data_IF_821862302596
#
_entry.id   IF_821862302596
#
_cell.length_a   1.000
_cell.length_b   1.000
_cell.length_c   1.000
_cell.angle_alpha   90.00
_cell.angle_beta   90.00
_cell.angle_gamma   90.00
#
_symmetry.space_group_name_H-M   'P 1'
#
loop_
_entity.id
_entity.type
_entity.pdbx_description
1 polymer ?
#
# COMPACT_ATOMS: atom_id res chain seq x y z
N UNK A 1 -59.41 -39.30 -44.36
CA UNK A 1 -57.93 -39.02 -44.51
C UNK A 1 -58.07 -38.59 -43.33
N UNK A 2 -56.96 -38.29 -42.08
CA UNK A 2 -57.28 -37.22 -41.30
C UNK A 2 -55.32 -37.38 -41.48
N UNK A 3 -55.03 -35.86 -41.82
CA UNK A 3 -53.50 -35.46 -41.93
C UNK A 3 -53.05 -35.20 -40.94
N UNK A 4 -52.56 -36.30 -39.46
CA UNK A 4 -51.53 -35.81 -38.52
C UNK A 4 -50.72 -34.98 -38.67
N UNK A 5 -50.56 -33.35 -38.73
CA UNK A 5 -49.16 -32.77 -38.41
C UNK A 5 -48.52 -32.75 -37.15
N UNK A 6 -47.22 -33.13 -37.33
CA UNK A 6 -46.12 -33.26 -36.40
C UNK A 6 -45.66 -31.94 -36.24
N UNK A 7 -45.84 -31.73 -35.14
CA UNK A 7 -45.22 -30.41 -34.53
C UNK A 7 -43.94 -30.54 -34.23
N UNK A 8 -42.65 -30.54 -34.75
CA UNK A 8 -41.51 -30.65 -34.31
C UNK A 8 -40.81 -29.40 -33.30
N UNK A 9 -41.20 -29.64 -32.02
CA UNK A 9 -40.78 -28.59 -31.17
C UNK A 9 -38.97 -28.17 -31.22
N UNK A 10 -38.21 -27.82 -31.86
CA UNK A 10 -36.94 -27.30 -31.36
C UNK A 10 -36.38 -27.16 -30.39
N UNK A 11 -36.69 -27.95 -29.27
CA UNK A 11 -35.79 -27.06 -27.70
C UNK A 11 -34.55 -26.38 -28.02
N UNK A 12 -34.52 -25.09 -28.10
CA UNK A 12 -32.69 -24.73 -28.31
C UNK A 12 -32.79 -24.35 -26.54
N UNK A 13 -31.78 -25.44 -25.91
CA UNK A 13 -30.96 -25.12 -25.01
C UNK A 13 -29.79 -24.46 -25.25
N UNK A 14 -30.24 -23.03 -24.68
CA UNK A 14 -29.09 -22.33 -24.35
C UNK A 14 -28.15 -22.32 -23.38
N UNK A 15 -27.23 -23.04 -23.71
CA UNK A 15 -26.51 -23.59 -22.39
C UNK A 15 -25.43 -22.20 -22.16
N UNK A 16 -26.08 -21.37 -21.43
CA UNK A 16 -24.87 -20.09 -20.54
C UNK A 16 -23.68 -21.00 -20.59
N UNK A 17 -22.83 -20.71 -21.46
CA UNK A 17 -21.61 -20.33 -21.03
C UNK A 17 -21.35 -19.77 -19.65
N UNK A 18 -21.15 -20.09 -18.82
CA UNK A 18 -20.79 -19.54 -17.57
C UNK A 18 -19.19 -19.33 -18.06
N UNK A 19 -18.71 -18.37 -18.14
CA UNK A 19 -17.70 -17.55 -18.36
C UNK A 19 -16.96 -17.48 -17.10
N UNK A 20 -16.01 -18.15 -16.70
CA UNK A 20 -15.19 -18.69 -15.74
C UNK A 20 -15.33 -17.24 -15.27
N UNK A 21 -15.64 -16.61 -13.82
CA UNK A 21 -15.65 -15.35 -13.37
C UNK A 21 -13.95 -15.38 -13.15
N UNK A 22 -13.37 -14.03 -13.19
CA UNK A 22 -12.12 -13.91 -13.40
C UNK A 22 -12.25 -13.39 -11.60
N UNK A 23 -10.84 -13.54 -11.01
CA UNK A 23 -10.36 -13.97 -10.05
C UNK A 23 -10.10 -11.87 -9.87
N UNK A 24 -10.27 -11.59 -8.07
CA UNK A 24 -10.36 -10.22 -7.81
C UNK A 24 -9.24 -10.43 -6.83
N UNK A 25 -8.33 -9.23 -7.10
CA UNK A 25 -7.34 -8.38 -6.07
C UNK A 25 -7.50 -7.25 -5.97
N UNK A 26 -6.90 -6.94 -4.46
CA UNK A 26 -7.38 -5.43 -4.23
C UNK A 26 -7.47 -4.97 -2.57
N UNK A 27 -8.45 -4.09 -2.31
CA UNK A 27 -8.56 -3.45 -1.13
C UNK A 27 -7.77 -3.83 0.02
N UNK A 28 -7.07 -4.70 0.34
CA UNK A 28 -5.56 -4.84 1.92
C UNK A 28 -4.87 -5.39 1.00
N UNK A 29 -3.55 -4.16 1.56
CA UNK A 29 -2.23 -5.14 1.88
C UNK A 29 -2.05 -6.09 2.45
N UNK A 30 -2.55 -5.94 3.73
CA UNK A 30 -2.67 -6.99 4.87
C UNK A 30 -3.25 -8.15 4.39
N UNK A 31 -4.31 -8.40 3.08
CA UNK A 31 -4.90 -9.35 2.97
C UNK A 31 -4.39 -9.81 1.77
N UNK A 32 -2.99 -9.52 1.14
CA UNK A 32 -2.21 -9.97 -0.20
C UNK A 32 -2.09 -11.57 0.07
N UNK A 33 -1.56 -12.32 1.22
CA UNK A 33 -1.53 -13.71 1.19
C UNK A 33 -2.72 -13.99 1.05
N UNK A 34 -4.13 -13.83 0.84
CA UNK A 34 -5.08 -14.07 0.71
C UNK A 34 -5.88 -13.90 -0.94
N UNK A 35 -4.99 -13.54 -1.54
CA UNK A 35 -5.89 -12.93 -2.73
C UNK A 35 -5.07 -13.76 -3.90
N UNK A 36 -5.51 -14.41 -4.73
CA UNK A 36 -6.83 -13.49 -5.15
C UNK A 36 -8.23 -14.12 -4.14
N UNK A 37 -8.73 -13.34 -4.07
CA UNK A 37 -10.32 -13.85 -2.78
C UNK A 37 -10.84 -15.06 -3.88
N UNK A 38 -10.67 -15.97 -3.23
CA UNK A 38 -11.40 -17.34 -3.65
C UNK A 38 -12.92 -17.81 -3.20
N UNK A 39 -12.76 -17.39 -1.55
CA UNK A 39 -13.64 -17.98 -1.01
C UNK A 39 -14.45 -16.70 -0.16
N UNK A 40 -15.65 -16.84 0.63
CA UNK A 40 -16.12 -15.91 1.74
C UNK A 40 -15.26 -15.20 2.56
N UNK A 41 -15.13 -14.11 1.34
CA UNK A 41 -14.16 -12.98 2.62
C UNK A 41 -15.01 -12.04 2.29
N UNK A 42 -15.47 -11.65 4.11
CA UNK A 42 -15.98 -10.36 4.16
C UNK A 42 -14.52 -9.54 4.96
N UNK A 43 -15.01 -8.47 4.32
CA UNK A 43 -14.31 -6.81 5.08
C UNK A 43 -14.83 -5.56 4.98
N UNK A 44 -14.45 -4.93 6.10
CA UNK A 44 -15.21 -3.61 6.22
C UNK A 44 -13.48 -2.55 6.16
N UNK A 45 -13.84 -2.40 4.77
CA UNK A 45 -12.99 -0.61 4.89
C UNK A 45 -12.94 0.22 5.63
N UNK A 46 -14.17 0.68 6.44
CA UNK A 46 -14.74 1.45 7.40
C UNK A 46 -13.75 1.34 8.58
N UNK A 47 -13.21 0.08 9.48
CA UNK A 47 -12.60 -0.34 10.14
C UNK A 47 -11.03 -0.83 9.74
N UNK A 48 -9.95 0.07 10.05
CA UNK A 48 -8.81 -0.82 9.81
C UNK A 48 -8.36 -2.27 10.52
N UNK A 49 -8.51 -3.28 10.20
CA UNK A 49 -8.59 -4.36 10.80
C UNK A 49 -7.10 -4.52 10.78
N UNK A 50 -6.30 -4.39 9.41
CA UNK A 50 -4.62 -5.44 9.45
C UNK A 50 -3.91 -4.10 9.56
N UNK A 51 -4.06 -3.16 9.79
CA UNK A 51 -3.11 -2.00 10.88
C UNK A 51 -2.09 -1.77 9.07
N UNK A 52 -2.49 -1.43 7.99
CA UNK A 52 -1.81 -1.28 6.83
C UNK A 52 -2.77 -0.68 6.01
N UNK A 53 -2.08 -0.40 4.73
CA UNK A 53 -2.96 0.60 3.54
C UNK A 53 -3.92 -0.01 3.23
N UNK A 54 -5.81 0.92 3.07
CA UNK A 54 -6.68 0.35 2.45
C UNK A 54 -6.74 0.94 1.11
N UNK A 55 -7.12 0.62 -0.34
CA UNK A 55 -7.68 1.37 -1.46
C UNK A 55 -9.01 0.36 -1.45
N UNK A 56 -9.60 1.67 -2.12
CA UNK A 56 -11.41 1.32 -2.45
C UNK A 56 -10.92 0.58 -3.95
N UNK A 57 -10.31 -0.30 -4.59
CA UNK A 57 -10.32 -0.70 -5.83
C UNK A 57 -10.19 -2.46 -5.76
N UNK A 58 -10.52 -2.58 -6.51
CA UNK A 58 -10.28 -3.79 -7.19
C UNK A 58 -10.41 -4.37 -8.65
N UNK A 59 -9.23 -5.57 -8.42
CA UNK A 59 -8.77 -5.66 -10.15
C UNK A 59 -9.32 -6.88 -10.41
N UNK A 60 -9.76 -7.40 -11.61
CA UNK A 60 -10.09 -8.67 -12.09
C UNK A 60 -9.06 -9.28 -13.18
N UNK A 61 -8.84 -10.18 -12.97
CA UNK A 61 -7.99 -10.91 -14.17
C UNK A 61 -8.27 -11.03 -15.52
N UNK A 62 -9.81 -11.07 -15.72
CA UNK A 62 -10.50 -10.86 -17.08
C UNK A 62 -10.27 -9.48 -17.72
N UNK A 63 -9.88 -8.64 -16.94
CA UNK A 63 -9.65 -7.02 -17.41
C UNK A 63 -10.86 -5.97 -17.15
N UNK A 64 -11.78 -6.44 -16.32
CA UNK A 64 -11.99 -5.57 -15.31
C UNK A 64 -11.17 -4.73 -13.89
N UNK A 65 -11.65 -3.80 -13.80
CA UNK A 65 -11.29 -3.02 -12.37
C UNK A 65 -12.78 -2.31 -11.60
N UNK A 66 -12.57 -2.41 -10.38
CA UNK A 66 -14.20 -1.60 -9.35
C UNK A 66 -13.51 -0.92 -8.59
N UNK A 67 -14.09 0.63 -9.09
CA UNK A 67 -13.30 1.75 -7.98
C UNK A 67 -14.78 2.57 -7.42
N UNK A 68 -14.11 3.04 -5.68
CA UNK A 68 -14.88 3.58 -4.99
C UNK A 68 -14.03 4.90 -4.85
N UNK A 69 -14.65 5.94 -4.37
CA UNK A 69 -14.42 7.19 -3.40
C UNK A 69 -14.30 7.07 -2.00
N UNK A 70 -14.92 6.57 -1.61
CA UNK A 70 -15.69 6.14 -0.01
C UNK A 70 -15.07 4.82 0.20
N UNK A 71 -15.24 4.51 1.57
CA UNK A 71 -14.76 3.22 2.19
C UNK A 71 -16.39 2.69 1.82
N UNK A 72 -16.42 1.22 2.09
CA UNK A 72 -17.38 0.45 1.77
C UNK A 72 -17.10 -1.35 2.26
N UNK A 73 -17.94 -1.67 2.64
CA UNK A 73 -17.91 -3.43 3.22
C UNK A 73 -18.18 -4.17 1.42
N UNK A 74 -17.61 -5.42 1.70
CA UNK A 74 -17.53 -6.05 1.04
C UNK A 74 -17.49 -7.75 0.81
N UNK A 75 -17.61 -8.40 0.07
CA UNK A 75 -17.45 -9.92 0.44
C UNK A 75 -17.19 -10.20 -1.32
N UNK A 76 -16.09 -11.54 -1.04
CA UNK A 76 -16.02 -12.34 -2.47
C UNK A 76 -16.78 -13.67 -2.02
N UNK A 77 -17.55 -13.90 -2.79
CA UNK A 77 -18.05 -15.20 -2.88
C UNK A 77 -18.45 -16.30 -4.09
N UNK A 78 -18.31 -17.44 -4.24
CA UNK A 78 -17.75 -18.08 -5.61
C UNK A 78 -17.14 -17.04 -6.70
N UNK A 79 -16.35 -16.29 -6.26
CA UNK A 79 -15.46 -15.26 -7.40
C UNK A 79 -16.55 -14.24 -7.86
N UNK A 80 -17.68 -13.75 -7.48
CA UNK A 80 -18.54 -12.78 -7.46
C UNK A 80 -18.28 -11.71 -6.62
N UNK A 81 -18.09 -10.49 -6.35
CA UNK A 81 -17.68 -9.60 -5.63
C UNK A 81 -18.76 -8.51 -5.46
N UNK A 82 -19.32 -8.52 -4.00
CA UNK A 82 -20.57 -7.91 -3.92
C UNK A 82 -19.94 -6.62 -2.64
N UNK A 83 -20.47 -5.62 -2.98
CA UNK A 83 -20.18 -4.03 -2.42
C UNK A 83 -21.35 -3.80 -1.48
N UNK A 84 -21.05 -3.02 -0.41
CA UNK A 84 -22.27 -2.06 0.31
C UNK A 84 -22.67 -0.88 -0.59
N UNK A 85 -22.25 -0.43 -1.50
CA UNK A 85 -21.69 0.93 -1.97
C UNK A 85 -22.32 0.69 -3.53
N UNK A 86 -22.14 1.11 -4.46
CA UNK A 86 -22.28 1.52 -5.90
C UNK A 86 -20.92 1.51 -6.18
N UNK A 87 -20.19 0.79 -7.12
CA UNK A 87 -18.87 1.44 -7.72
C UNK A 87 -18.86 1.27 -9.06
N UNK A 88 -18.06 2.24 -9.48
CA UNK A 88 -17.47 2.45 -10.79
C UNK A 88 -16.80 1.14 -11.19
N UNK A 89 -17.07 0.72 -12.41
CA UNK A 89 -17.00 -0.53 -12.63
C UNK A 89 -16.14 -0.25 -14.21
N UNK A 90 -14.88 -1.00 -14.98
CA UNK A 90 -14.93 -0.34 -16.00
C UNK A 90 -14.10 -1.76 -16.43
N UNK A 91 -14.36 -2.23 -17.99
CA UNK A 91 -14.04 -3.04 -18.77
C UNK A 91 -12.75 -2.30 -19.70
N UNK A 92 -11.57 -2.25 -19.12
CA UNK A 92 -10.11 -2.15 -19.46
C UNK A 92 -9.45 -2.93 -20.54
N UNK A 93 -9.76 -4.48 -20.67
CA UNK A 93 -9.09 -5.18 -21.81
C UNK A 93 -9.73 -6.13 -21.15
N UNK A 94 -8.62 -7.17 -21.44
CA UNK A 94 -8.62 -8.78 -21.37
C UNK A 94 -8.00 -9.23 -19.86
N UNK A 95 -6.82 -8.77 -19.76
CA UNK A 95 -6.19 -9.38 -18.46
C UNK A 95 -5.81 -8.31 -17.60
N UNK A 96 -5.43 -9.29 -16.40
CA UNK A 96 -5.33 -8.14 -15.06
C UNK A 96 -4.39 -6.94 -14.97
N UNK A 97 -3.29 -7.26 -16.47
CA UNK A 97 -2.73 -6.12 -16.67
C UNK A 97 -3.21 -4.80 -17.02
N UNK A 98 -4.35 -5.33 -18.06
CA UNK A 98 -5.01 -4.42 -18.45
C UNK A 98 -6.11 -3.24 -17.47
N UNK A 99 -6.19 -3.77 -17.15
CA UNK A 99 -7.16 -3.45 -15.77
C UNK A 99 -6.42 -2.84 -14.53
N UNK A 100 -5.15 -3.18 -14.24
CA UNK A 100 -4.11 -2.24 -13.69
C UNK A 100 -3.96 -1.18 -14.21
N UNK A 101 -3.13 -1.23 -15.04
CA UNK A 101 -2.58 0.01 -16.08
C UNK A 101 -3.80 1.36 -16.43
N UNK A 102 -5.07 0.68 -16.37
CA UNK A 102 -6.10 1.58 -16.72
C UNK A 102 -6.15 2.00 -15.71
N UNK A 103 -6.81 1.23 -14.68
CA UNK A 103 -7.18 2.16 -13.10
C UNK A 103 -5.61 3.01 -12.49
N UNK A 104 -4.41 2.61 -12.72
CA UNK A 104 -3.41 3.46 -12.29
C UNK A 104 -3.18 5.11 -13.46
N UNK A 105 -3.56 4.73 -14.46
CA UNK A 105 -3.52 6.03 -15.28
C UNK A 105 -4.94 6.70 -15.14
N UNK A 106 -5.65 5.97 -14.21
CA UNK A 106 -6.95 7.21 -14.35
C UNK A 106 -6.62 7.58 -12.63
N UNK A 107 -6.44 7.10 -11.62
CA UNK A 107 -6.87 7.25 -10.03
C UNK A 107 -5.01 7.85 -9.54
N UNK A 108 -3.98 6.85 -10.21
CA UNK A 108 -2.78 6.57 -9.70
C UNK A 108 -1.79 7.57 -10.63
N UNK A 109 -1.99 8.63 -11.78
CA UNK A 109 -1.44 8.77 -12.74
C UNK A 109 0.44 9.23 -12.36
N UNK A 110 1.38 9.20 -12.96
CA UNK A 110 2.77 9.03 -12.42
C UNK A 110 3.28 10.34 -12.98
N UNK A 111 3.69 11.05 -11.55
CA UNK A 111 3.76 12.53 -11.85
C UNK A 111 4.93 12.82 -13.39
N UNK A 112 5.75 11.43 -13.53
CA UNK A 112 7.08 11.74 -14.44
C UNK A 112 8.34 12.36 -13.60
N UNK A 113 8.09 12.17 -12.29
CA UNK A 113 9.36 12.48 -11.59
C UNK A 113 9.48 10.81 -10.47
N UNK A 114 11.09 10.92 -10.79
CA UNK A 114 11.23 9.65 -10.01
C UNK A 114 12.43 10.07 -8.89
N UNK A 115 12.43 9.33 -8.00
CA UNK A 115 12.94 9.79 -6.49
C UNK A 115 14.66 9.42 -7.02
N UNK A 116 15.61 9.86 -6.11
CA UNK A 116 17.34 9.99 -6.54
C UNK A 116 17.59 8.31 -6.45
N UNK A 117 18.33 8.24 -7.76
CA UNK A 117 18.34 6.58 -8.22
C UNK A 117 19.83 6.14 -7.25
N UNK A 118 20.03 6.78 -6.26
CA UNK A 118 20.33 5.76 -4.84
C UNK A 118 19.29 5.13 -4.16
N UNK A 119 18.05 5.51 -4.39
CA UNK A 119 16.76 4.47 -3.76
C UNK A 119 16.32 3.03 -4.36
N UNK A 120 17.45 3.05 -5.25
CA UNK A 120 17.53 1.54 -6.48
C UNK A 120 18.28 1.08 -6.55
N UNK A 121 19.67 1.84 -6.55
CA UNK A 121 21.18 1.36 -6.69
C UNK A 121 21.78 0.78 -5.10
N UNK A 122 21.31 1.49 -4.54
CA UNK A 122 22.37 1.12 -2.45
C UNK A 122 20.85 0.66 -1.90
N UNK A 123 21.89 0.40 -0.95
CA UNK A 123 21.08 -0.44 0.47
C UNK A 123 20.25 0.63 0.92
N UNK A 124 19.37 0.46 1.64
CA UNK A 124 18.44 1.28 2.38
C UNK A 124 18.45 0.87 4.21
N UNK A 125 18.83 1.57 5.09
CA UNK A 125 19.22 1.06 5.95
C UNK A 125 18.33 1.21 6.81
N UNK A 126 17.01 0.95 8.14
CA UNK A 126 16.66 1.53 8.93
C UNK A 126 17.33 1.09 10.24
N UNK A 127 16.27 2.36 11.21
CA UNK A 127 17.11 2.08 12.60
C UNK A 127 15.89 1.18 13.16
N UNK A 128 15.02 0.98 12.97
CA UNK A 128 13.77 0.42 14.06
C UNK A 128 13.99 -0.28 14.53
N UNK A 129 14.30 -1.80 13.62
CA UNK A 129 14.82 -3.20 14.23
C UNK A 129 15.75 -3.07 15.01
N UNK A 130 16.90 -2.46 15.43
CA UNK A 130 17.72 -2.27 16.15
C UNK A 130 17.34 -1.33 17.45
N UNK A 131 17.17 0.14 17.18
CA UNK A 131 16.41 1.12 18.61
C UNK A 131 15.13 1.25 18.66
N UNK A 132 14.15 0.75 17.83
CA UNK A 132 12.63 0.88 17.91
C UNK A 132 12.53 2.24 18.65
N UNK A 133 11.79 2.47 19.41
CA UNK A 133 11.57 3.68 20.33
C UNK A 133 12.30 4.51 20.90
N UNK A 134 13.99 3.93 21.09
CA UNK A 134 14.80 4.13 21.58
C UNK A 134 16.20 5.19 20.50
N UNK A 135 15.77 6.04 19.80
CA UNK A 135 16.41 6.68 18.85
C UNK A 135 17.06 7.88 19.59
N UNK A 136 18.00 7.63 19.38
CA UNK A 136 19.75 8.18 19.85
C UNK A 136 20.65 8.40 18.98
N UNK A 137 21.33 9.65 19.12
CA UNK A 137 22.60 10.04 18.23
C UNK A 137 24.12 8.94 18.53
N UNK A 138 23.56 8.75 19.63
CA UNK A 138 24.88 7.86 19.79
C UNK A 138 24.92 6.17 19.35
N UNK A 139 23.79 5.70 19.33
CA UNK A 139 23.84 4.27 19.11
C UNK A 139 23.27 4.48 17.52
N UNK A 140 22.85 5.18 17.01
CA UNK A 140 22.84 5.26 15.63
C UNK A 140 24.22 5.27 14.72
N UNK A 141 24.91 6.24 15.64
CA UNK A 141 26.42 6.45 14.79
C UNK A 141 27.16 5.41 14.88
N UNK A 142 26.80 4.63 16.38
CA UNK A 142 27.35 3.50 16.53
C UNK A 142 26.99 2.01 15.87
N UNK A 143 25.87 2.34 14.79
CA UNK A 143 24.80 1.33 14.09
C UNK A 143 25.38 1.47 12.66
N UNK A 144 25.54 3.15 12.01
CA UNK A 144 26.50 3.19 11.39
C UNK A 144 27.39 2.96 11.10
N UNK A 145 28.25 2.76 11.55
CA UNK A 145 29.87 2.34 11.76
C UNK A 145 29.68 1.14 11.51
N UNK A 146 28.86 0.48 12.44
CA UNK A 146 28.59 -1.51 12.45
C UNK A 146 28.91 -1.67 10.70
N UNK A 147 27.79 -0.78 10.14
CA UNK A 147 27.30 -1.32 8.78
C UNK A 147 29.28 -1.29 7.91
N UNK A 148 29.47 0.00 7.98
CA UNK A 148 31.24 -0.21 7.56
C UNK A 148 31.82 -0.62 7.91
N UNK A 149 31.81 -1.07 9.11
CA UNK A 149 33.27 -1.79 10.07
C UNK A 149 32.89 -3.04 9.40
N UNK A 150 31.70 -3.85 8.99
CA UNK A 150 31.56 -5.02 8.54
C UNK A 150 31.20 -4.92 7.37
N UNK A 151 31.71 -4.31 6.31
CA UNK A 151 32.24 -4.35 5.01
C UNK A 151 30.52 -4.22 4.09
N UNK A 152 29.66 -3.85 4.84
CA UNK A 152 28.55 -3.14 4.06
C UNK A 152 28.72 -1.79 3.14
N UNK A 153 27.91 -1.45 2.01
CA UNK A 153 28.41 -0.44 1.26
C UNK A 153 27.21 0.50 1.79
N UNK A 154 27.64 1.97 1.79
CA UNK A 154 26.52 3.10 2.83
C UNK A 154 25.83 3.16 1.40
N UNK A 155 24.51 3.93 1.83
CA UNK A 155 23.28 3.96 0.97
C UNK A 155 22.42 5.05 1.98
N UNK A 156 21.11 4.73 1.92
CA UNK A 156 19.83 5.73 2.93
C UNK A 156 19.90 4.77 3.87
N UNK A 157 20.27 5.71 4.94
CA UNK A 157 19.88 5.52 6.70
C UNK A 157 18.77 6.24 7.28
N UNK A 158 17.70 5.84 7.34
CA UNK A 158 16.28 6.17 7.83
C UNK A 158 16.52 5.95 9.17
N UNK A 159 16.62 7.20 9.93
CA UNK A 159 16.30 7.38 11.38
C UNK A 159 14.71 7.12 11.52
N UNK A 160 14.27 6.31 12.48
CA UNK A 160 12.77 5.87 12.38
C UNK A 160 12.50 6.40 13.42
N UNK A 161 10.70 6.47 13.48
CA UNK A 161 10.09 6.32 14.80
C UNK A 161 10.48 7.13 15.84
N UNK A 162 10.09 8.26 16.83
CA UNK A 162 10.49 8.50 18.05
C UNK A 162 11.78 9.48 18.01
N UNK A 163 12.35 10.32 16.97
CA UNK A 163 13.51 11.09 16.88
C UNK A 163 12.83 12.51 17.13
N UNK A 164 12.07 12.86 16.78
CA UNK A 164 10.85 14.19 16.82
C UNK A 164 10.55 14.18 18.59
N UNK A 165 10.57 15.33 19.21
CA UNK A 165 9.68 15.45 20.05
C UNK A 165 8.16 15.28 20.29
N UNK A 166 7.41 15.58 19.09
CA UNK A 166 6.14 15.55 18.72
C UNK A 166 5.85 15.16 17.56
N UNK A 167 4.99 13.94 16.84
CA UNK A 167 4.19 14.32 16.38
C UNK A 167 3.76 15.48 15.56
N UNK A 168 4.43 15.84 13.98
CA UNK A 168 3.87 16.98 13.66
C UNK A 168 4.69 18.27 14.12
N UNK A 169 5.65 17.90 14.87
CA UNK A 169 6.82 18.80 15.45
C UNK A 169 8.36 18.49 14.75
N UNK A 170 9.04 18.59 14.03
CA UNK A 170 10.22 18.50 13.38
C UNK A 170 11.37 18.92 14.19
N UNK A 171 11.68 19.22 15.60
CA UNK A 171 12.62 19.35 16.11
C UNK A 171 13.14 18.01 16.31
N UNK A 172 14.26 17.45 16.60
CA UNK A 172 14.85 16.47 17.74
C UNK A 172 15.04 16.55 19.15
N UNK A 173 14.75 15.40 19.82
CA UNK A 173 14.33 15.57 20.78
C UNK A 173 16.03 15.95 21.25
N UNK A 174 16.39 17.15 22.10
CA UNK A 174 17.38 17.23 22.54
C UNK A 174 18.38 16.67 23.57
N UNK A 175 17.72 15.70 24.77
CA UNK A 175 17.97 15.37 25.35
C UNK A 175 18.17 13.78 24.56
N UNK A 176 18.09 13.33 23.24
CA UNK A 176 18.61 12.41 23.00
C UNK A 176 19.38 12.74 21.78
N UNK A 177 19.34 13.73 21.34
CA UNK A 177 20.04 14.09 20.24
C UNK A 177 20.34 15.64 20.49
N UNK A 178 21.99 15.65 21.17
CA UNK A 178 22.74 16.77 21.82
C UNK A 178 23.06 17.09 20.63
N UNK A 179 23.69 17.48 19.51
CA UNK A 179 23.92 17.71 18.22
C UNK A 179 23.26 17.08 16.84
N UNK A 180 22.27 16.98 16.61
CA UNK A 180 22.01 16.45 15.28
C UNK A 180 22.51 17.03 14.18
N UNK A 181 22.92 17.92 14.11
CA UNK A 181 23.70 18.54 13.00
C UNK A 181 25.01 17.54 13.08
N UNK A 182 26.01 17.45 13.65
CA UNK A 182 27.39 16.98 13.96
C UNK A 182 26.81 15.32 13.43
N UNK A 183 25.78 14.89 13.76
CA UNK A 183 25.72 13.41 13.96
C UNK A 183 25.30 13.44 12.34
N UNK A 184 24.59 14.34 11.39
CA UNK A 184 23.93 13.74 10.25
C UNK A 184 25.25 14.77 9.46
N UNK A 185 26.24 15.16 9.90
CA UNK A 185 27.63 15.58 9.39
C UNK A 185 28.64 13.79 8.82
N UNK A 186 28.24 13.57 10.04
CA UNK A 186 29.42 12.44 10.43
C UNK A 186 28.48 10.92 9.38
N UNK A 187 27.13 10.78 9.58
CA UNK A 187 26.60 9.65 8.64
C UNK A 187 27.19 10.43 7.30
N UNK A 188 27.07 11.72 6.50
CA UNK A 188 27.67 12.13 5.63
C UNK A 188 28.70 11.82 4.96
N UNK A 189 30.08 11.90 6.01
CA UNK A 189 31.12 11.41 5.99
C UNK A 189 30.92 10.29 5.64
N UNK A 190 31.16 9.59 6.62
CA UNK A 190 30.32 8.08 5.92
C UNK A 190 30.15 7.20 4.47
N UNK A 191 29.39 8.40 4.01
CA UNK A 191 28.93 8.31 2.66
C UNK A 191 27.56 8.05 2.96
N UNK A 192 26.68 8.01 3.99
CA UNK A 192 24.94 7.43 3.83
C UNK A 192 24.61 9.01 3.18
N UNK A 193 23.26 8.72 3.21
CA UNK A 193 22.27 9.61 2.51
C UNK A 193 21.26 9.25 3.90
N UNK A 194 21.01 10.53 4.83
CA UNK A 194 20.30 10.43 6.08
C UNK A 194 18.74 10.91 5.21
N UNK A 195 17.58 10.03 5.96
CA UNK A 195 16.04 9.96 5.55
C UNK A 195 15.34 9.89 7.09
N UNK A 196 14.10 10.85 7.37
CA UNK A 196 13.80 10.99 8.63
C UNK A 196 12.42 10.26 8.68
N UNK A 197 12.05 9.11 9.45
CA UNK A 197 10.57 8.81 9.16
C UNK A 197 9.70 9.94 9.89
N UNK A 198 8.78 10.13 9.03
CA UNK A 198 7.33 10.56 9.58
C UNK A 198 6.26 9.95 9.32
N UNK A 199 5.59 10.04 10.19
CA UNK A 199 3.89 10.17 10.08
C UNK A 199 2.80 11.37 9.60
N UNK A 200 1.71 11.42 9.25
CA UNK A 200 0.92 12.52 9.03
C UNK A 200 -0.37 12.92 10.26
N UNK A 201 0.09 12.39 11.73
CA UNK A 201 -0.24 12.59 12.91
C UNK A 201 0.01 14.12 13.32
N UNK A 202 -1.03 14.53 14.07
CA UNK A 202 -0.44 15.56 15.00
C UNK A 202 -0.37 15.33 16.65
N UNK A 203 0.19 15.38 17.31
CA UNK A 203 0.27 14.74 18.65
C UNK A 203 -0.72 16.04 19.35
N UNK A 204 -1.67 15.76 20.19
CA UNK A 204 -2.47 16.64 20.97
C UNK A 204 -1.62 17.80 21.71
N UNK A 205 -0.25 17.06 22.53
CA UNK A 205 0.22 17.55 23.36
C UNK A 205 1.14 18.74 22.39
N UNK A 206 1.10 18.74 21.03
CA UNK A 206 2.34 19.62 20.65
C UNK A 206 1.47 21.16 20.46
N UNK A 207 2.55 21.82 20.22
CA UNK A 207 2.39 23.44 19.96
C UNK A 207 1.19 23.49 18.30
N UNK A 208 2.14 22.95 17.58
CA UNK A 208 1.59 22.63 16.15
C UNK A 208 -0.31 22.36 16.09
N UNK A 209 -0.87 21.35 17.08
CA UNK A 209 -2.46 20.80 17.11
C UNK A 209 -3.04 22.10 17.38
N UNK A 210 -2.01 22.87 18.18
CA UNK A 210 -3.36 24.34 18.20
C UNK A 210 -3.87 24.99 16.92
N UNK A 211 -2.92 25.09 15.84
CA UNK A 211 -2.92 25.36 14.72
C UNK A 211 -3.88 24.79 13.68
N UNK A 212 -4.43 23.57 14.62
CA UNK A 212 -5.04 22.75 13.40
C UNK A 212 -6.94 22.72 14.05
N UNK A 213 -7.21 23.45 15.06
CA UNK A 213 -8.49 23.44 15.70
C UNK A 213 -8.92 24.99 15.62
#
# INVERSE_FOLDING_TARGET
>A
MKKVQMILSLLITVSSLSMAQGHWWGASVGLGYNQPYVEQSRFNLHVQDENNQLVPLFLNSDGRYRWSDSAFIFSVENGELTTSIPMTEVQAGTTLRDAYMAAQAKYFPATGTLPDTLFFTMPQYNTWIELMYNQNQADILRYAHAIIDNGFPPGVLMIDDNWQRYYGNFDFKAERFPDPKAMVDELHALGFKVMLWICPFVSPDSPEFRDLE
#
